data_IF_777189758249
#
_entry.id   IF_777189758249
#
_cell.length_a   1.000
_cell.length_b   1.000
_cell.length_c   1.000
_cell.angle_alpha   90.00
_cell.angle_beta   90.00
_cell.angle_gamma   90.00
#
_symmetry.space_group_name_H-M   'P 1'
#
loop_
_entity.id
_entity.type
_entity.pdbx_description
1 polymer ?
#
# COMPACT_ATOMS: atom_id res chain seq x y z
N UNK A 1 -4.89 -3.86 -1.15
CA UNK A 1 -5.51 -3.01 -0.84
C UNK A 1 -5.01 -1.99 -0.83
N UNK A 2 -4.83 -0.73 -1.36
CA UNK A 2 -4.42 0.70 -0.80
C UNK A 2 -5.45 1.60 -0.10
N UNK A 3 -4.67 2.30 0.57
CA UNK A 3 -4.87 3.65 1.25
C UNK A 3 -4.73 4.70 0.90
N UNK A 4 -5.71 5.09 0.18
CA UNK A 4 -4.95 6.34 -0.56
C UNK A 4 -5.79 7.47 -0.28
N UNK A 5 -5.33 8.89 -0.54
CA UNK A 5 -5.78 10.30 0.04
C UNK A 5 -4.70 11.59 0.33
N UNK A 6 -5.28 12.59 0.47
CA UNK A 6 -4.35 13.60 0.31
C UNK A 6 -3.50 13.44 1.63
N UNK A 7 -2.21 14.11 1.90
CA UNK A 7 -1.06 14.28 3.31
C UNK A 7 -1.97 14.34 4.30
N UNK A 8 -1.38 13.93 5.66
CA UNK A 8 -2.25 14.47 6.51
C UNK A 8 -3.71 13.41 6.86
N UNK A 9 -4.36 12.96 5.77
CA UNK A 9 -5.83 12.33 5.92
C UNK A 9 -5.36 11.12 7.29
N UNK A 10 -4.29 10.48 7.80
CA UNK A 10 -4.44 9.67 8.99
C UNK A 10 -4.08 7.93 7.76
N UNK A 11 -4.15 7.94 6.69
CA UNK A 11 -3.49 6.91 5.98
C UNK A 11 -2.33 6.25 6.90
N UNK A 12 -1.21 6.78 7.25
CA UNK A 12 0.30 6.16 7.73
C UNK A 12 -0.28 6.24 9.11
N UNK A 13 -1.06 6.58 10.22
CA UNK A 13 -1.50 6.97 11.13
C UNK A 13 -2.10 5.25 11.24
N UNK A 14 -3.33 4.91 10.53
CA UNK A 14 -4.14 3.56 10.34
C UNK A 14 -2.87 2.49 10.01
N UNK A 15 -2.00 2.65 8.83
CA UNK A 15 -0.84 1.51 8.95
C UNK A 15 -0.02 1.40 10.47
N UNK A 16 0.29 2.42 10.74
CA UNK A 16 0.86 1.88 11.95
C UNK A 16 0.23 1.55 13.03
N UNK A 17 -0.87 1.51 13.14
CA UNK A 17 -1.93 0.91 14.15
C UNK A 17 -2.14 -0.46 13.81
N UNK A 18 -2.12 -0.94 12.28
CA UNK A 18 -2.37 -2.08 11.95
C UNK A 18 -0.92 -3.17 11.91
N UNK A 19 0.46 -2.24 12.48
CA UNK A 19 1.76 -2.53 12.35
C UNK A 19 1.94 -2.87 13.86
N UNK A 20 0.84 -2.21 14.43
CA UNK A 20 1.01 -2.54 16.13
C UNK A 20 2.35 -0.95 16.96
N UNK A 21 2.61 0.12 15.99
CA UNK A 21 3.39 1.08 16.49
C UNK A 21 2.81 1.84 16.87
N UNK A 22 1.31 2.49 16.90
CA UNK A 22 0.11 3.02 17.40
C UNK A 22 -0.71 2.31 18.02
N UNK A 23 -1.62 2.30 19.24
CA UNK A 23 -2.53 2.16 19.47
C UNK A 23 -3.96 2.94 19.34
N UNK A 24 -5.54 2.01 19.00
CA UNK A 24 -6.20 2.53 18.14
C UNK A 24 -6.80 3.02 19.76
N UNK A 25 -7.52 4.11 19.68
CA UNK A 25 -8.35 4.74 20.81
C UNK A 25 -9.75 4.36 20.69
N UNK A 26 -9.88 3.20 20.41
CA UNK A 26 -11.57 2.73 19.89
C UNK A 26 -11.51 1.64 18.57
N UNK A 27 -12.15 0.60 19.25
CA UNK A 27 -12.39 -0.59 17.85
C UNK A 27 -11.65 -1.26 18.05
N UNK A 28 -11.40 -2.53 17.48
CA UNK A 28 -10.79 -3.30 17.37
C UNK A 28 -10.09 -3.67 16.15
N UNK A 29 -8.77 -4.16 15.87
CA UNK A 29 -8.03 -4.58 14.88
C UNK A 29 -8.06 -6.20 14.81
N UNK A 30 -8.33 -7.04 13.71
CA UNK A 30 -8.18 -8.50 13.97
C UNK A 30 -7.83 -8.95 12.20
N UNK A 31 -6.80 -10.12 12.54
CA UNK A 31 -5.94 -10.42 11.97
C UNK A 31 -6.44 -12.23 11.80
N UNK A 32 -6.70 -12.97 10.97
CA UNK A 32 -7.58 -14.01 11.02
C UNK A 32 -8.57 -14.74 11.94
N UNK A 33 -8.94 -13.60 12.65
CA UNK A 33 -10.40 -13.95 13.81
C UNK A 33 -9.05 -13.77 14.88
N UNK A 34 -8.55 -13.12 14.94
CA UNK A 34 -7.64 -12.76 16.70
C UNK A 34 -7.06 -11.43 16.88
N UNK A 35 -7.75 -10.80 18.04
CA UNK A 35 -7.26 -9.47 17.88
C UNK A 35 -5.90 -8.77 18.13
N UNK A 36 -5.57 -8.21 17.76
CA UNK A 36 -4.07 -7.48 17.86
C UNK A 36 -4.02 -5.88 18.24
N UNK A 37 -5.31 -5.80 18.95
CA UNK A 37 -5.01 -4.24 19.54
C UNK A 37 -4.22 -4.01 20.64
N UNK A 38 -3.54 -5.04 21.46
CA UNK A 38 -2.72 -4.96 22.31
C UNK A 38 -1.49 -5.86 22.10
N UNK A 39 -1.30 -6.54 20.93
CA UNK A 39 -0.35 -7.55 20.27
C UNK A 39 0.93 -6.58 19.23
N UNK A 40 2.28 -6.89 20.09
CA UNK A 40 3.08 -6.24 20.08
C UNK A 40 3.61 -5.70 18.58
N UNK A 41 3.96 -4.88 18.17
CA UNK A 41 4.53 -5.57 16.35
C UNK A 41 5.39 -6.55 15.87
N UNK A 42 6.55 -7.36 16.59
CA UNK A 42 7.01 -8.20 16.46
C UNK A 42 6.52 -9.41 16.55
N UNK A 43 5.27 -9.55 17.56
CA UNK A 43 4.27 -10.78 17.40
C UNK A 43 3.31 -10.94 17.14
N UNK A 44 2.66 -9.71 15.52
CA UNK A 44 2.11 -10.17 14.55
C UNK A 44 1.59 -10.58 13.19
N UNK A 45 3.00 -11.08 12.97
CA UNK A 45 3.76 -11.70 12.21
C UNK A 45 3.60 -10.89 10.85
N UNK A 46 3.39 -9.71 10.75
CA UNK A 46 3.01 -8.71 9.49
C UNK A 46 4.65 -8.26 9.07
N UNK A 47 5.04 -8.41 7.85
CA UNK A 47 5.85 -7.63 7.19
C UNK A 47 5.69 -6.70 6.89
N UNK A 48 7.03 -5.31 7.63
CA UNK A 48 6.79 -3.84 7.22
C UNK A 48 7.71 -3.47 6.06
N UNK A 49 7.76 -2.66 5.27
CA UNK A 49 8.13 -1.44 4.43
C UNK A 49 7.81 -0.22 4.64
N UNK A 50 9.16 0.53 4.78
CA UNK A 50 9.15 2.36 5.42
C UNK A 50 9.07 2.69 4.25
N UNK A 51 8.87 4.23 3.95
CA UNK A 51 9.26 5.05 3.14
C UNK A 51 10.37 4.99 2.77
N UNK A 52 11.30 4.90 4.03
CA UNK A 52 12.81 5.30 3.87
C UNK A 52 13.57 3.95 3.87
N UNK A 53 12.75 2.72 3.34
CA UNK A 53 13.12 1.29 3.29
C UNK A 53 13.90 0.79 4.82
N UNK A 54 13.96 1.56 5.26
CA UNK A 54 14.50 1.57 7.37
C UNK A 54 15.50 0.24 7.04
N UNK A 55 16.61 -0.14 6.23
CA UNK A 55 17.60 -0.85 6.04
C UNK A 55 18.57 -0.35 6.74
N UNK A 56 19.26 -1.24 7.56
CA UNK A 56 20.60 -1.33 8.62
C UNK A 56 22.08 -1.10 7.87
N UNK A 57 21.97 0.17 7.58
CA UNK A 57 23.51 0.60 6.94
C UNK A 57 24.87 -0.06 7.32
N UNK A 58 24.59 -0.55 8.37
CA UNK A 58 26.04 -1.20 9.10
C UNK A 58 26.16 -2.77 8.60
N UNK A 59 25.10 -3.21 8.42
CA UNK A 59 24.71 -4.53 7.85
C UNK A 59 24.59 -5.18 6.05
N UNK A 60 25.35 -5.65 5.69
CA UNK A 60 25.18 -6.47 4.17
C UNK A 60 23.46 -6.32 3.85
N UNK A 61 23.50 -6.87 2.75
CA UNK A 61 22.41 -7.15 2.15
C UNK A 61 21.69 -8.62 3.10
N UNK A 62 22.85 -9.62 2.64
CA UNK A 62 22.10 -10.96 3.50
C UNK A 62 21.95 -10.84 4.66
N UNK A 63 22.49 -9.79 5.56
CA UNK A 63 22.11 -9.48 6.95
C UNK A 63 21.13 -8.92 7.16
N UNK A 64 20.85 -7.98 5.96
CA UNK A 64 19.64 -7.32 6.65
C UNK A 64 17.88 -8.32 6.17
N UNK A 65 18.75 -9.13 5.28
CA UNK A 65 17.22 -9.79 5.09
C UNK A 65 17.02 -11.11 6.45
N UNK A 66 18.43 -11.63 7.04
CA UNK A 66 18.96 -12.42 7.95
C UNK A 66 18.20 -11.53 9.26
N UNK A 67 17.81 -10.53 9.03
CA UNK A 67 17.40 -10.29 10.67
C UNK A 67 16.12 -10.40 11.15
N UNK A 68 15.11 -10.27 10.22
CA UNK A 68 13.80 -11.09 11.12
C UNK A 68 13.98 -12.25 11.84
N UNK A 69 14.65 -13.17 10.72
CA UNK A 69 15.14 -15.06 11.43
C UNK A 69 15.93 -14.84 12.46
N UNK A 70 16.61 -14.06 12.62
CA UNK A 70 17.55 -14.06 13.67
C UNK A 70 17.10 -13.62 15.14
N UNK A 71 16.08 -12.60 14.84
CA UNK A 71 15.24 -12.26 16.17
C UNK A 71 14.46 -13.22 16.43
N UNK A 72 13.46 -14.24 15.88
CA UNK A 72 13.19 -15.28 15.84
C UNK A 72 13.72 -16.80 16.10
N UNK A 73 15.08 -16.33 16.09
CA UNK A 73 15.88 -17.89 16.84
C UNK A 73 16.03 -18.84 15.68
N UNK A 74 15.87 -18.69 14.57
CA UNK A 74 15.75 -19.64 13.65
C UNK A 74 17.15 -20.36 13.60
N UNK A 75 17.48 -22.02 13.56
CA UNK A 75 18.79 -22.27 13.05
C UNK A 75 19.48 -21.59 11.81
N UNK A 76 20.62 -21.74 12.21
CA UNK A 76 21.73 -20.80 10.99
C UNK A 76 21.62 -21.39 9.77
N UNK A 77 21.13 -22.87 9.45
CA UNK A 77 20.69 -23.24 7.97
C UNK A 77 19.74 -23.01 7.70
N UNK A 78 18.50 -22.96 8.38
CA UNK A 78 17.45 -22.97 7.64
C UNK A 78 17.23 -21.08 7.74
N UNK A 79 17.69 -20.21 8.15
CA UNK A 79 17.84 -18.70 8.07
C UNK A 79 18.22 -18.83 7.25
N UNK A 80 19.53 -19.17 6.43
CA UNK A 80 20.73 -19.31 5.21
C UNK A 80 20.06 -19.61 3.95
N UNK A 81 19.42 -20.64 4.03
CA UNK A 81 18.09 -21.41 3.03
C UNK A 81 17.04 -20.35 2.53
N UNK A 82 15.87 -19.57 3.84
CA UNK A 82 15.36 -18.87 3.85
C UNK A 82 15.96 -17.42 3.21
N UNK A 83 16.86 -16.57 3.61
CA UNK A 83 17.46 -15.64 2.86
C UNK A 83 17.85 -16.05 1.60
N UNK A 84 18.22 -17.08 0.96
CA UNK A 84 18.75 -17.16 -0.31
C UNK A 84 17.70 -17.23 -0.95
N UNK A 85 16.46 -18.08 -0.63
CA UNK A 85 15.25 -17.66 -1.50
C UNK A 85 14.76 -16.45 -1.57
N UNK A 86 14.72 -15.67 -0.39
CA UNK A 86 14.04 -14.23 -0.12
C UNK A 86 14.73 -13.20 -1.92
N UNK A 87 15.92 -13.52 -1.50
CA UNK A 87 17.19 -12.62 -2.22
C UNK A 87 16.37 -12.90 -3.60
N UNK A 88 16.81 -14.38 -4.08
CA UNK A 88 16.32 -14.58 -5.59
C UNK A 88 14.62 -14.20 -5.84
N UNK A 89 13.79 -14.28 -4.76
CA UNK A 89 12.92 -13.70 -5.12
C UNK A 89 12.59 -12.46 -6.12
N UNK A 90 13.05 -11.51 -5.44
CA UNK A 90 13.55 -10.04 -5.71
C UNK A 90 14.69 -10.48 -6.61
N UNK A 91 15.56 -11.16 -7.05
CA UNK A 91 16.62 -11.16 -7.98
C UNK A 91 17.82 -10.23 -7.68
N UNK A 92 17.86 -10.66 -6.25
CA UNK A 92 19.33 -9.82 -5.11
C UNK A 92 20.46 -10.76 -5.11
N UNK A 93 20.04 -11.56 -5.38
CA UNK A 93 21.37 -12.73 -5.07
C UNK A 93 22.97 -12.39 -5.23
N UNK A 94 23.13 -11.60 -6.52
CA UNK A 94 24.99 -11.23 -6.67
C UNK A 94 24.89 -9.70 -5.77
N UNK A 95 24.20 -9.71 -5.14
CA UNK A 95 24.02 -8.20 -4.22
C UNK A 95 24.30 -8.75 -2.45
N UNK A 96 24.47 -9.93 -2.59
CA UNK A 96 24.11 -10.58 -1.14
C UNK A 96 24.89 -9.43 0.07
N UNK A 97 26.46 -9.70 -0.92
CA UNK A 97 27.41 -9.17 0.55
C UNK A 97 27.48 -8.15 0.04
N UNK A 98 27.03 -6.81 -0.58
CA UNK A 98 27.17 -5.12 -0.75
C UNK A 98 26.26 -4.71 0.53
N UNK A 99 26.52 -3.70 1.12
CA UNK A 99 26.27 -3.15 2.17
C UNK A 99 25.13 -1.83 1.26
N UNK A 100 24.08 -1.40 1.93
CA UNK A 100 22.42 -0.52 1.76
C UNK A 100 23.52 0.86 0.73
N UNK A 101 24.17 1.33 1.54
CA UNK A 101 25.01 2.51 0.67
C UNK A 101 24.90 2.43 -0.81
N UNK A 102 25.81 0.97 -0.96
CA UNK A 102 26.15 0.69 -2.64
C UNK A 102 24.99 0.28 -3.37
N UNK A 103 23.65 0.51 -3.47
CA UNK A 103 22.94 -0.31 -3.81
C UNK A 103 21.82 1.19 -4.48
N UNK A 104 21.54 1.05 -5.43
CA UNK A 104 20.21 1.96 -6.07
C UNK A 104 19.00 1.88 -5.35
N UNK A 105 18.01 3.26 -5.31
CA UNK A 105 16.78 3.89 -5.00
C UNK A 105 16.31 1.73 -5.03
N UNK A 106 15.79 1.82 -6.27
CA UNK A 106 14.99 -0.01 -6.25
C UNK A 106 15.53 -0.94 -5.74
N UNK A 107 16.94 -1.13 -6.08
CA UNK A 107 17.73 -2.12 -4.96
C UNK A 107 17.33 -2.12 -3.95
N UNK A 108 17.79 -1.36 -2.87
CA UNK A 108 16.93 -1.00 -1.54
C UNK A 108 15.34 -1.49 -1.27
N UNK A 109 14.34 -0.89 -2.02
CA UNK A 109 13.21 -1.19 -1.77
C UNK A 109 13.17 -2.92 -2.01
N UNK A 110 13.59 -3.43 -3.07
CA UNK A 110 13.74 -5.17 -2.80
C UNK A 110 14.06 -5.52 -2.16
N UNK A 111 15.20 -5.38 -1.55
CA UNK A 111 16.10 -5.72 -0.57
C UNK A 111 15.11 -5.11 0.90
N UNK A 112 14.41 -4.16 1.36
CA UNK A 112 13.18 -4.09 2.31
C UNK A 112 12.46 -4.69 1.96
N UNK A 113 11.88 -5.20 0.97
CA UNK A 113 10.65 -6.16 0.20
C UNK A 113 10.77 -7.57 1.16
N UNK A 114 12.21 -7.89 0.67
CA UNK A 114 12.69 -9.14 0.70
C UNK A 114 12.91 -9.67 2.11
N UNK A 115 13.51 -8.60 3.00
CA UNK A 115 13.59 -8.55 4.69
C UNK A 115 12.25 -8.66 5.16
N UNK A 116 10.80 -8.00 4.40
CA UNK A 116 9.46 -8.06 4.98
C UNK A 116 8.83 -9.73 4.81
N UNK A 117 9.04 -10.52 3.68
CA UNK A 117 8.47 -11.49 2.92
C UNK A 117 9.35 -12.51 3.55
N UNK A 118 10.99 -12.63 4.09
CA UNK A 118 11.27 -13.60 4.45
C UNK A 118 11.28 -14.47 5.96
N UNK A 119 10.40 -14.81 6.08
CA UNK A 119 9.74 -14.87 7.74
C UNK A 119 8.10 -15.54 7.18
N UNK A 120 7.65 -15.27 5.94
CA UNK A 120 6.52 -15.97 5.27
C UNK A 120 5.23 -15.05 5.69
N UNK A 121 4.81 -13.66 5.77
CA UNK A 121 3.95 -12.84 6.11
C UNK A 121 3.00 -13.43 5.91
N UNK A 122 1.69 -13.07 6.98
CA UNK A 122 0.06 -13.10 5.88
C UNK A 122 0.15 -11.72 5.49
N UNK A 123 0.66 -10.77 5.76
CA UNK A 123 0.22 -9.36 5.38
C UNK A 123 1.29 -8.78 5.35
N UNK A 124 1.63 -7.91 4.48
CA UNK A 124 2.97 -6.78 3.74
C UNK A 124 2.21 -5.40 4.35
N UNK A 125 2.77 -4.83 5.35
CA UNK A 125 2.09 -3.41 5.26
C UNK A 125 3.05 -2.80 4.18
N UNK A 126 2.79 -1.35 3.55
CA UNK A 126 4.35 -0.46 2.87
C UNK A 126 3.73 0.39 3.16
N UNK A 127 4.50 1.62 3.42
CA UNK A 127 4.18 3.21 3.84
C UNK A 127 5.33 3.92 2.56
N UNK A 128 4.04 4.63 1.48
CA UNK A 128 4.52 5.04 0.33
C UNK A 128 6.21 4.27 -0.13
N UNK A 129 5.91 3.22 -0.58
CA UNK A 129 6.79 2.17 -1.25
C UNK A 129 7.83 3.03 -2.31
N UNK A 130 6.90 3.79 -3.24
CA UNK A 130 7.77 4.37 -4.24
C UNK A 130 7.86 5.84 -4.08
N UNK A 131 7.44 6.05 -3.31
CA UNK A 131 7.59 8.07 -3.17
C UNK A 131 8.83 8.46 -3.19
N UNK A 132 9.83 7.69 -3.07
CA UNK A 132 11.47 8.07 -3.18
C UNK A 132 12.02 7.74 -4.67
N UNK A 133 11.49 7.52 -5.32
CA UNK A 133 11.90 7.02 -6.90
C UNK A 133 11.13 7.90 -8.23
N UNK A 134 12.25 7.90 -9.00
CA UNK A 134 11.89 9.08 -10.17
C UNK A 134 10.67 7.86 -10.73
N UNK A 135 9.88 8.64 -11.55
CA UNK A 135 9.14 8.34 -12.52
C UNK A 135 9.29 6.91 -13.40
N UNK A 136 9.95 7.26 -13.86
CA UNK A 136 10.59 5.48 -14.91
C UNK A 136 10.60 4.40 -14.06
N UNK A 137 11.35 4.31 -12.89
CA UNK A 137 11.80 3.65 -12.17
C UNK A 137 10.34 3.41 -11.48
N UNK A 138 9.59 4.25 -10.28
CA UNK A 138 8.27 3.59 -10.17
C UNK A 138 7.56 2.85 -11.11
N UNK A 139 7.36 3.52 -12.22
CA UNK A 139 6.22 2.43 -13.14
C UNK A 139 7.12 1.28 -13.14
N UNK A 140 8.13 0.96 -13.35
CA UNK A 140 8.87 0.24 -13.42
C UNK A 140 8.47 -1.03 -12.10
N UNK A 141 8.41 -0.86 -11.31
CA UNK A 141 8.40 -1.19 -10.21
C UNK A 141 7.07 -1.39 -9.41
N UNK A 142 6.08 -1.27 -10.04
CA UNK A 142 4.75 -1.41 -9.64
C UNK A 142 4.46 -2.14 -10.87
N UNK A 143 4.63 -2.44 -11.77
CA UNK A 143 4.79 -3.54 -12.49
C UNK A 143 5.51 -5.13 -11.50
N UNK A 144 6.19 -4.83 -11.23
CA UNK A 144 7.33 -5.58 -10.30
C UNK A 144 6.19 -6.43 -9.22
N UNK A 145 5.89 -4.96 -8.73
CA UNK A 145 5.50 -5.17 -6.90
C UNK A 145 3.86 -6.14 -7.38
N UNK A 146 3.10 -5.82 -8.27
CA UNK A 146 2.15 -6.20 -8.62
C UNK A 146 2.40 -7.48 -8.83
N UNK A 147 3.45 -8.45 -10.23
CA UNK A 147 3.25 -9.32 -10.48
C UNK A 147 4.42 -10.79 -9.03
N UNK A 148 4.48 -9.79 -8.56
CA UNK A 148 5.14 -10.14 -7.15
C UNK A 148 3.75 -11.24 -6.01
N UNK A 149 2.94 -9.60 -5.79
CA UNK A 149 2.06 -10.27 -5.24
C UNK A 149 1.22 -11.08 -5.80
N UNK A 150 0.94 -11.69 -7.56
CA UNK A 150 0.25 -12.39 -7.76
C UNK A 150 0.65 -13.42 -7.47
N UNK A 151 2.07 -14.38 -7.60
CA UNK A 151 2.76 -14.81 -7.55
C UNK A 151 2.99 -15.67 -6.38
N UNK A 152 3.21 -14.88 -5.08
CA UNK A 152 2.95 -14.81 -3.50
C UNK A 152 2.27 -15.31 -3.11
N UNK A 153 0.64 -14.67 -3.59
CA UNK A 153 -0.24 -14.88 -2.97
C UNK A 153 -0.82 -14.22 -1.27
N UNK A 154 -0.27 -13.15 -1.24
CA UNK A 154 0.00 -12.77 0.39
C UNK A 154 -0.74 -11.00 0.31
N UNK A 155 -0.76 -10.89 1.44
CA UNK A 155 -2.46 -9.90 1.37
C UNK A 155 -1.05 -8.63 1.04
N UNK A 156 -1.10 -7.48 0.90
CA UNK A 156 -0.49 -6.35 0.69
C UNK A 156 -1.46 -5.71 1.09
N UNK A 157 -1.17 -4.38 2.13
CA UNK A 157 -2.00 -2.89 2.49
C UNK A 157 -0.63 -2.11 2.20
N UNK A 158 -0.78 -1.26 1.18
CA UNK A 158 0.16 -0.02 0.95
C UNK A 158 -0.54 1.51 1.09
N UNK A 159 0.09 2.59 1.45
CA UNK A 159 -0.27 3.54 1.39
C UNK A 159 0.18 4.07 0.28
N UNK A 160 -0.26 5.27 -0.18
CA UNK A 160 -0.02 6.22 -1.62
C UNK A 160 -0.53 7.52 -1.24
N UNK A 161 -0.21 8.71 -1.90
CA UNK A 161 -0.85 9.84 -2.51
C UNK A 161 -1.12 10.10 -4.01
N UNK A 162 -0.38 8.73 -4.74
CA UNK A 162 -0.59 8.95 -5.80
C UNK A 162 -1.50 7.71 -6.82
N UNK A 163 -2.53 8.27 -7.09
CA UNK A 163 -4.00 7.56 -7.58
C UNK A 163 -3.43 6.69 -8.68
N UNK A 164 -2.70 7.03 -10.05
CA UNK A 164 -1.98 6.36 -10.56
C UNK A 164 -1.59 5.17 -10.14
N UNK A 165 -0.88 4.83 -9.18
CA UNK A 165 -0.08 3.58 -8.06
C UNK A 165 -1.46 2.90 -7.74
N UNK A 166 -2.17 3.76 -7.17
CA UNK A 166 -3.64 3.14 -6.23
C UNK A 166 -4.61 2.41 -7.53
N UNK A 167 -4.90 2.79 -8.56
CA UNK A 167 -5.36 1.91 -9.75
C UNK A 167 -4.45 1.52 -10.16
N UNK A 168 -3.63 1.19 -10.76
CA UNK A 168 -2.82 0.25 -11.90
C UNK A 168 -2.85 -0.92 -10.57
N UNK A 169 -1.97 -0.89 -8.94
CA UNK A 169 -1.86 -2.04 -8.32
C UNK A 169 -3.00 -2.49 -7.50
N UNK A 170 -4.05 -2.23 -7.31
CA UNK A 170 -5.01 -2.65 -6.16
C UNK A 170 -5.65 -3.07 -6.90
N UNK A 171 -6.85 -4.01 -6.01
CA UNK A 171 -7.58 -4.85 -6.07
C UNK A 171 -9.01 -3.89 -5.34
N UNK A 172 -8.74 -3.19 -4.59
CA UNK A 172 -9.61 -2.43 -3.44
C UNK A 172 -8.66 -1.31 -3.52
N UNK A 173 -9.39 -0.47 -3.76
CA UNK A 173 -8.49 1.00 -2.85
C UNK A 173 -9.68 1.64 -1.62
N UNK A 174 -9.50 1.80 -0.54
CA UNK A 174 -9.98 2.96 1.06
C UNK A 174 -9.35 4.10 0.23
N UNK A 175 -10.48 5.01 0.38
CA UNK A 175 -10.46 6.70 -0.43
C UNK A 175 -10.34 7.27 1.47
N UNK A 176 -9.19 7.97 1.89
CA UNK A 176 -9.32 8.66 2.88
C UNK A 176 -9.41 9.97 2.50
N UNK A 177 -10.45 11.12 3.96
CA UNK A 177 -10.39 12.66 3.86
C UNK A 177 -10.33 12.44 5.20
N UNK A 178 -9.83 13.20 6.08
CA UNK A 178 -9.49 13.98 6.98
C UNK A 178 -10.24 12.98 8.45
N UNK A 179 -9.52 11.59 8.75
CA UNK A 179 -9.18 10.65 9.28
C UNK A 179 -10.24 9.58 8.91
N UNK A 180 -11.14 10.09 8.10
CA UNK A 180 -12.39 8.98 7.20
C UNK A 180 -12.71 8.26 6.32
N UNK A 181 -12.62 7.01 6.34
CA UNK A 181 -12.53 6.52 4.92
C UNK A 181 -14.33 7.03 4.37
N UNK A 182 -13.80 7.76 3.24
CA UNK A 182 -14.65 7.80 2.47
C UNK A 182 -15.57 6.89 1.94
N UNK A 183 -14.98 6.16 1.26
CA UNK A 183 -14.91 4.94 0.03
C UNK A 183 -14.00 3.98 0.04
N UNK A 184 -14.77 2.29 0.20
CA UNK A 184 -13.79 1.26 0.39
C UNK A 184 -14.49 0.58 -1.08
N UNK A 185 -13.84 0.72 -1.93
CA UNK A 185 -14.39 -0.20 -2.96
C UNK A 185 -13.55 -1.02 -4.39
N UNK A 186 -14.06 -1.65 -4.99
CA UNK A 186 -12.80 -1.72 -6.43
C UNK A 186 -12.52 -0.62 -7.10
N UNK A 187 -11.31 -0.92 -7.97
CA UNK A 187 -10.70 0.54 -8.65
C UNK A 187 -12.23 1.07 -9.67
N UNK A 188 -12.74 -0.16 -10.27
CA UNK A 188 -14.30 0.62 -11.26
C UNK A 188 -15.37 1.32 -10.32
N UNK A 189 -14.98 0.73 -9.72
CA UNK A 189 -16.66 1.70 -8.38
C UNK A 189 -16.36 2.80 -8.25
N UNK A 190 -15.10 3.06 -7.85
CA UNK A 190 -14.68 4.07 -7.24
C UNK A 190 -14.39 5.24 -8.56
N UNK A 191 -14.61 4.71 -9.79
CA UNK A 191 -14.25 6.01 -10.37
C UNK A 191 -15.64 5.79 -11.60
N UNK A 192 -16.90 4.83 -11.71
CA UNK A 192 -18.06 4.58 -12.03
C UNK A 192 -19.28 5.33 -11.16
N UNK A 193 -18.78 5.18 -10.01
CA UNK A 193 -20.01 5.07 -8.45
C UNK A 193 -19.44 5.68 -7.77
N UNK A 194 -18.57 6.92 -7.42
CA UNK A 194 -18.08 7.29 -6.29
C UNK A 194 -19.50 7.70 -5.26
N UNK A 195 -19.35 7.79 -3.97
CA UNK A 195 -20.04 7.78 -3.35
C UNK A 195 -20.67 9.54 -2.66
N UNK A 196 -19.44 10.02 -3.06
CA UNK A 196 -19.49 11.62 -3.17
C UNK A 196 -18.68 13.01 -3.52
N UNK A 197 -18.91 13.65 -3.33
CA UNK A 197 -18.21 14.58 -4.66
C UNK A 197 -16.50 15.02 -4.17
N UNK A 198 -15.93 14.38 -2.61
CA UNK A 198 -15.10 14.32 -2.57
C UNK A 198 -13.93 12.81 -3.30
N UNK A 199 -14.51 11.73 -3.47
CA UNK A 199 -14.06 10.96 -3.82
C UNK A 199 -14.09 11.03 -5.45
N UNK A 200 -15.23 11.53 -6.19
CA UNK A 200 -15.43 11.83 -7.47
C UNK A 200 -14.07 13.14 -8.20
N UNK A 201 -14.41 13.97 -7.63
CA UNK A 201 -12.75 14.78 -7.45
C UNK A 201 -11.37 14.17 -7.10
N UNK A 202 -11.55 13.21 -6.25
CA UNK A 202 -10.02 12.87 -5.94
C UNK A 202 -9.66 11.85 -6.82
N UNK A 203 -10.49 10.83 -7.50
CA UNK A 203 -10.11 9.60 -8.35
C UNK A 203 -9.92 9.47 -9.31
N UNK A 204 -10.21 11.09 -10.52
CA UNK A 204 -10.12 11.13 -11.73
C UNK A 204 -10.17 12.49 -12.10
N UNK A 205 -9.74 13.12 -13.22
CA UNK A 205 -10.64 14.47 -13.64
C UNK A 205 -12.10 14.73 -13.89
N UNK A 206 -12.68 14.95 -12.91
CA UNK A 206 -14.07 14.71 -13.26
C UNK A 206 -14.80 16.46 -14.15
N UNK A 207 -15.53 16.33 -14.75
CA UNK A 207 -15.97 17.67 -15.07
C UNK A 207 -17.23 18.29 -14.24
N UNK A 208 -17.35 19.24 -13.49
CA UNK A 208 -18.25 19.54 -12.80
C UNK A 208 -19.54 20.52 -13.41
N UNK A 209 -20.21 19.90 -13.45
CA UNK A 209 -21.62 20.94 -13.61
C UNK A 209 -22.62 20.57 -12.80
N UNK A 210 -22.59 22.20 -12.41
CA UNK A 210 -23.88 22.99 -11.37
C UNK A 210 -25.01 23.18 -11.87
N UNK A 211 -25.82 23.15 -11.58
CA UNK A 211 -27.51 23.30 -12.32
C UNK A 211 -28.38 22.78 -11.08
N UNK A 212 -29.83 23.21 -11.77
CA UNK A 212 -31.06 22.47 -10.84
C UNK A 212 -31.85 21.34 -11.95
N UNK A 213 -32.01 20.55 -11.06
CA UNK A 213 -32.94 19.76 -11.55
C UNK A 213 -34.42 19.93 -11.77
N UNK A 214 -34.80 19.72 -13.43
CA UNK A 214 -35.37 20.55 -14.00
C UNK A 214 -37.02 19.10 -13.96
N UNK A 215 -36.35 18.12 -14.24
CA UNK A 215 -37.34 16.80 -13.94
C UNK A 215 -36.77 15.45 -13.77
N UNK A 216 -37.07 14.55 -13.11
CA UNK A 216 -37.07 13.65 -13.10
C UNK A 216 -37.96 12.28 -13.82
N UNK A 217 -36.83 11.84 -14.39
CA UNK A 217 -37.76 10.27 -15.45
C UNK A 217 -37.36 9.12 -15.35
N UNK A 218 -37.05 8.45 -14.67
CA UNK A 218 -36.90 6.76 -14.31
C UNK A 218 -35.69 7.37 -13.57
N UNK A 219 -34.67 6.81 -14.51
CA UNK A 219 -33.28 6.58 -14.03
C UNK A 219 -32.68 8.15 -15.36
N UNK A 220 -33.73 8.57 -15.55
CA UNK A 220 -32.67 9.61 -16.58
C UNK A 220 -33.42 11.29 -15.17
N UNK A 221 -32.39 12.04 -15.39
CA UNK A 221 -32.81 13.64 -15.01
C UNK A 221 -32.35 14.61 -16.22
N UNK A 222 -33.26 15.68 -16.03
CA UNK A 222 -32.98 16.99 -16.55
C UNK A 222 -32.07 17.77 -16.16
N UNK A 223 -31.22 18.34 -15.95
CA UNK A 223 -30.59 19.28 -15.20
C UNK A 223 -30.43 20.72 -16.19
N UNK A 224 -30.74 21.77 -15.31
CA UNK A 224 -30.84 23.47 -16.19
C UNK A 224 -29.27 23.75 -15.69
N UNK A 225 -28.66 24.40 -16.24
CA UNK A 225 -27.45 24.68 -15.70
C UNK A 225 -28.05 26.67 -15.83
N UNK A 226 -26.88 27.30 -14.88
CA UNK A 226 -26.68 28.67 -14.69
C UNK A 226 -27.23 29.62 -15.96
N UNK A 227 -26.76 29.07 -16.74
CA UNK A 227 -26.77 29.69 -18.02
C UNK A 227 -27.88 29.32 -19.14
N UNK A 228 -28.72 28.72 -18.52
CA UNK A 228 -29.52 27.93 -19.49
C UNK A 228 -29.52 27.08 -20.00
N UNK A 229 -28.63 25.98 -20.08
CA UNK A 229 -28.37 24.95 -20.62
C UNK A 229 -29.15 24.24 -20.19
N UNK A 230 -29.86 23.24 -21.10
CA UNK A 230 -30.27 21.80 -20.65
C UNK A 230 -29.31 20.83 -20.83
N UNK A 231 -29.15 19.64 -19.72
CA UNK A 231 -28.22 18.34 -19.97
C UNK A 231 -29.70 17.18 -19.12
N UNK A 232 -29.21 16.05 -19.97
CA UNK A 232 -30.02 14.78 -19.64
C UNK A 232 -29.27 14.47 -19.59
N UNK A 233 -28.87 13.32 -18.22
CA UNK A 233 -28.24 12.10 -17.75
C UNK A 233 -28.85 11.05 -16.67
#
# INVERSE_FOLDING_TARGET
LTLLGPSGSGKTTCLMMLAGFEFPTGGEIRLDGELLNHVPPHKRNIGMVFQNYALFPHLTVEQNVAYPLTVRKLPARERAERVAHALKMVQMERFAKRYPAQLSGGQQQRIALARALVFEPKLVLMDEPLGALDKQLREHMQYELKALHEKLGVTFVYVTHDQGEALTMSDRVAVFDKGVVQQLDTVDRLYESPCNEFVANFIGDSNRLRGTIARVDGEFCELRLGDGTRLVG
#
